data_IF_308322851888
#
_entry.id   IF_308322851888
#
_cell.length_a   1.000
_cell.length_b   1.000
_cell.length_c   1.000
_cell.angle_alpha   90.00
_cell.angle_beta   90.00
_cell.angle_gamma   90.00
#
_symmetry.space_group_name_H-M   'P 1'
#
loop_
_entity.id
_entity.type
_entity.pdbx_description
1 polymer ?
#
# COMPACT_ATOMS: atom_id res chain seq x y z
N UNK A 1 -9.99 -15.36 27.11
CA UNK A 1 -9.85 -14.24 27.58
C UNK A 1 -8.54 -13.65 27.76
N UNK A 2 -7.61 -14.15 27.23
CA UNK A 2 -6.17 -13.00 27.11
C UNK A 2 -6.02 -12.58 25.43
N UNK A 3 -6.83 -12.47 24.44
CA UNK A 3 -7.12 -11.76 23.39
C UNK A 3 -7.28 -10.84 22.96
N UNK A 4 -7.77 -9.85 23.62
CA UNK A 4 -8.44 -8.82 23.94
C UNK A 4 -7.01 -7.50 23.55
N UNK A 5 -6.00 -7.73 24.51
CA UNK A 5 -5.53 -7.00 25.44
C UNK A 5 -4.60 -6.86 24.65
N UNK A 6 -4.35 -7.78 23.88
CA UNK A 6 -2.54 -7.57 22.44
C UNK A 6 -3.28 -6.97 21.60
N UNK A 7 -4.17 -6.85 21.28
CA UNK A 7 -4.51 -6.00 19.75
C UNK A 7 -4.58 -4.87 19.90
N UNK A 8 -4.87 -4.13 21.06
CA UNK A 8 -4.60 -3.14 21.41
C UNK A 8 -3.52 -2.08 21.36
N UNK A 9 -2.77 -2.64 21.69
CA UNK A 9 -1.78 -2.16 21.65
C UNK A 9 -0.89 -2.20 20.33
N UNK A 10 -1.16 -2.87 19.13
CA UNK A 10 -0.73 -2.35 18.17
C UNK A 10 -0.95 -1.29 17.14
N UNK A 11 -2.28 -0.80 18.06
CA UNK A 11 -2.84 0.58 17.57
C UNK A 11 -2.65 1.45 18.30
N UNK A 12 -1.33 1.85 19.01
CA UNK A 12 -0.69 2.82 19.61
C UNK A 12 -0.22 3.72 18.22
N UNK A 13 -0.73 5.48 18.07
CA UNK A 13 -0.06 6.09 17.39
C UNK A 13 1.19 6.27 16.79
N UNK A 14 1.98 5.10 17.77
CA UNK A 14 3.26 5.09 16.87
C UNK A 14 3.37 3.34 17.27
N UNK A 15 3.44 2.69 16.49
CA UNK A 15 3.26 1.15 16.17
C UNK A 15 5.01 1.28 16.05
N UNK A 16 5.72 1.41 17.45
CA UNK A 16 6.83 0.65 17.53
C UNK A 16 7.13 -0.72 16.86
N UNK A 17 6.39 -1.06 16.28
CA UNK A 17 6.91 -2.66 15.78
C UNK A 17 8.20 -2.84 15.60
N UNK A 18 8.74 -4.10 16.91
CA UNK A 18 9.45 -4.99 17.04
C UNK A 18 10.75 -4.76 16.12
N UNK A 19 11.30 -3.70 15.68
CA UNK A 19 12.81 -3.18 15.74
C UNK A 19 13.83 -3.79 16.56
N UNK A 20 13.81 -4.22 17.64
CA UNK A 20 14.42 -5.57 18.99
C UNK A 20 15.65 -5.87 18.34
N UNK A 21 15.09 -6.81 17.03
CA UNK A 21 15.53 -7.75 16.15
C UNK A 21 16.74 -6.84 15.31
N UNK A 22 16.46 -5.62 14.97
CA UNK A 22 17.33 -5.13 13.85
C UNK A 22 18.49 -4.48 14.58
N UNK A 23 18.30 -3.99 16.08
CA UNK A 23 19.32 -3.13 16.84
C UNK A 23 20.78 -3.83 16.75
N UNK A 24 22.19 -3.23 16.40
CA UNK A 24 23.39 -3.66 16.12
C UNK A 24 23.69 -4.64 15.23
N UNK A 25 22.45 -4.83 14.10
CA UNK A 25 22.79 -5.62 12.73
C UNK A 25 23.65 -4.87 11.99
N UNK A 26 24.21 -5.04 10.59
CA UNK A 26 25.07 -4.54 9.76
C UNK A 26 23.52 -3.94 8.68
N UNK A 27 23.95 -2.38 8.09
CA UNK A 27 23.15 -2.29 7.36
C UNK A 27 22.67 -3.15 6.27
N UNK A 28 21.63 -2.96 5.51
CA UNK A 28 21.57 -4.14 4.17
C UNK A 28 21.33 -5.28 4.18
N UNK A 29 21.50 -5.91 6.23
CA UNK A 29 20.66 -7.06 6.96
C UNK A 29 18.97 -7.34 6.51
N UNK A 30 18.88 -8.57 5.72
CA UNK A 30 17.41 -8.98 4.89
C UNK A 30 16.72 -9.78 6.06
N UNK A 31 16.31 -9.09 6.94
CA UNK A 31 15.60 -9.50 7.89
C UNK A 31 13.91 -8.95 8.34
N UNK A 32 13.26 -10.25 8.36
CA UNK A 32 11.76 -9.91 7.92
C UNK A 32 11.08 -8.58 9.40
N UNK A 33 10.51 -7.63 9.56
CA UNK A 33 10.08 -6.74 9.99
C UNK A 33 8.74 -6.49 10.01
N UNK A 34 8.05 -7.76 10.32
CA UNK A 34 6.36 -7.63 10.42
C UNK A 34 5.72 -8.63 11.77
N UNK A 35 4.75 -8.72 11.23
CA UNK A 35 3.98 -10.12 11.49
C UNK A 35 4.41 -11.24 11.26
N UNK A 36 4.46 -12.60 11.64
CA UNK A 36 4.96 -13.69 11.21
C UNK A 36 3.78 -14.49 10.78
N UNK A 37 4.01 -15.11 9.26
CA UNK A 37 2.84 -15.68 8.63
C UNK A 37 3.31 -17.31 8.18
N UNK A 38 2.29 -17.78 8.35
CA UNK A 38 2.05 -19.15 7.65
C UNK A 38 2.05 -19.06 6.65
N UNK A 39 1.25 -18.45 5.33
CA UNK A 39 1.03 -18.69 4.41
C UNK A 39 2.24 -18.63 3.05
N UNK A 40 2.40 -19.42 2.06
CA UNK A 40 3.62 -19.15 1.32
C UNK A 40 3.77 -18.15 0.96
N UNK A 41 5.02 -17.99 0.16
CA UNK A 41 5.44 -17.07 -0.78
C UNK A 41 4.57 -17.36 -2.10
N UNK A 42 3.75 -16.69 -2.76
CA UNK A 42 3.96 -16.80 -4.25
C UNK A 42 3.91 -15.82 -5.25
N UNK A 43 4.04 -15.89 -6.54
CA UNK A 43 4.33 -15.70 -7.83
C UNK A 43 3.54 -15.39 -8.87
N UNK A 44 2.95 -14.54 -8.94
CA UNK A 44 2.08 -14.34 -10.18
C UNK A 44 2.99 -13.81 -11.84
N UNK A 45 3.06 -14.04 -12.50
CA UNK A 45 3.88 -13.11 -13.59
C UNK A 45 2.89 -13.09 -15.18
N UNK A 46 2.48 -11.78 -14.81
CA UNK A 46 1.64 -11.38 -16.48
C UNK A 46 2.59 -11.01 -17.14
N UNK A 47 2.92 -11.13 -18.47
CA UNK A 47 3.29 -10.65 -19.83
C UNK A 47 2.68 -10.18 -20.59
N UNK A 48 2.53 -8.92 -20.83
CA UNK A 48 1.64 -8.08 -21.82
C UNK A 48 2.26 -7.54 -22.83
N UNK A 49 1.76 -7.27 -24.22
CA UNK A 49 2.83 -6.55 -25.53
C UNK A 49 0.80 -6.14 -25.73
N UNK A 50 1.03 -5.08 -26.71
CA UNK A 50 -0.37 -4.46 -27.41
C UNK A 50 -1.39 -5.52 -28.13
N UNK A 51 -1.25 -6.73 -28.55
CA UNK A 51 -1.99 -7.93 -28.71
C UNK A 51 -1.69 -9.07 -27.80
N UNK A 52 -0.82 -8.98 -27.07
CA UNK A 52 -0.40 -10.73 -26.47
C UNK A 52 -0.48 -10.24 -24.80
N UNK A 53 -1.64 -11.31 -23.77
CA UNK A 53 -1.19 -10.99 -22.65
C UNK A 53 -1.06 -12.75 -21.66
N UNK A 54 -0.32 -12.82 -21.16
CA UNK A 54 0.05 -14.28 -20.18
C UNK A 54 0.26 -14.31 -19.38
N UNK A 55 -0.41 -15.31 -18.16
CA UNK A 55 -0.03 -15.09 -16.54
C UNK A 55 0.14 -16.43 -16.55
N UNK A 56 1.42 -16.32 -16.49
CA UNK A 56 2.23 -17.54 -15.43
C UNK A 56 2.56 -17.40 -13.55
N UNK A 57 2.32 -18.85 -12.93
CA UNK A 57 2.14 -19.26 -11.60
C UNK A 57 3.64 -19.80 -11.24
N UNK A 58 4.73 -19.08 -11.54
CA UNK A 58 6.04 -20.32 -10.98
C UNK A 58 5.92 -20.33 -9.37
N UNK A 59 6.46 -21.64 -9.31
CA UNK A 59 6.62 -22.56 -8.05
C UNK A 59 7.78 -21.78 -6.85
N UNK A 60 8.60 -21.36 -7.90
CA UNK A 60 9.85 -21.07 -7.21
C UNK A 60 10.31 -19.51 -7.61
N UNK A 61 11.09 -18.68 -6.57
CA UNK A 61 11.58 -17.31 -7.07
C UNK A 61 12.69 -17.53 -8.10
N UNK A 62 13.51 -18.17 -8.63
CA UNK A 62 14.13 -18.67 -9.60
C UNK A 62 13.14 -18.83 -11.26
N UNK A 63 12.35 -19.41 -11.11
CA UNK A 63 11.86 -19.16 -12.23
C UNK A 63 10.90 -17.97 -12.18
N UNK A 64 10.45 -17.68 -11.47
CA UNK A 64 9.90 -16.29 -11.31
C UNK A 64 10.52 -15.14 -12.23
N UNK A 65 11.70 -15.05 -11.22
CA UNK A 65 12.93 -14.28 -12.11
C UNK A 65 13.00 -14.24 -13.36
N UNK A 66 13.05 -15.83 -14.10
CA UNK A 66 13.59 -15.64 -14.95
C UNK A 66 12.32 -15.73 -16.39
N UNK A 67 11.20 -15.89 -15.83
CA UNK A 67 10.31 -15.68 -16.86
C UNK A 67 9.74 -14.11 -16.81
N UNK A 68 10.70 -13.15 -15.83
CA UNK A 68 10.38 -11.47 -15.88
C UNK A 68 11.30 -11.33 -16.70
N UNK A 69 12.87 -12.08 -16.70
CA UNK A 69 13.84 -11.33 -17.69
C UNK A 69 13.58 -11.72 -18.93
N UNK A 70 13.03 -12.84 -19.36
CA UNK A 70 13.18 -13.78 -20.67
C UNK A 70 11.54 -12.85 -21.04
N UNK A 71 10.65 -12.01 -20.65
CA UNK A 71 9.86 -11.81 -21.54
C UNK A 71 10.01 -11.47 -22.99
N UNK A 72 10.88 -10.81 -23.49
CA UNK A 72 11.07 -10.98 -24.88
C UNK A 72 10.72 -9.38 -25.03
N UNK A 73 11.39 -8.52 -26.66
CA UNK A 73 11.35 -7.56 -26.71
C UNK A 73 10.12 -6.84 -27.09
N UNK A 74 9.61 -5.93 -26.29
CA UNK A 74 8.58 -4.77 -26.68
C UNK A 74 6.95 -5.50 -25.78
N UNK A 75 7.68 -6.35 -24.84
CA UNK A 75 6.80 -6.77 -23.77
C UNK A 75 7.00 -5.85 -22.39
N UNK A 76 6.07 -5.63 -21.20
CA UNK A 76 6.33 -5.56 -20.39
C UNK A 76 5.46 -6.64 -19.26
N UNK A 77 6.50 -6.80 -18.14
CA UNK A 77 6.38 -8.01 -16.99
C UNK A 77 5.87 -7.23 -15.96
N UNK A 78 4.80 -7.91 -15.62
CA UNK A 78 4.79 -7.76 -14.01
C UNK A 78 4.54 -8.68 -13.27
N UNK A 79 5.65 -8.92 -12.32
CA UNK A 79 6.02 -10.03 -11.07
C UNK A 79 5.72 -9.60 -9.75
N UNK A 80 4.35 -10.14 -9.76
CA UNK A 80 3.73 -9.80 -8.41
C UNK A 80 4.05 -11.08 -7.46
N UNK A 81 4.59 -10.19 -6.45
CA UNK A 81 5.44 -11.61 -4.92
C UNK A 81 4.29 -11.13 -3.93
N UNK A 82 3.78 -12.22 -3.68
CA UNK A 82 2.71 -12.11 -2.69
C UNK A 82 3.83 -12.83 -1.70
N UNK A 83 3.96 -12.06 0.13
CA UNK A 83 4.52 -12.78 0.79
C UNK A 83 5.80 -12.12 0.87
N UNK A 84 6.52 -11.41 2.22
CA UNK A 84 7.83 -10.73 2.27
C UNK A 84 8.36 -11.56 3.44
N UNK A 85 7.40 -12.25 4.37
CA UNK A 85 7.90 -12.90 5.41
C UNK A 85 9.10 -13.89 5.55
N UNK A 86 9.28 -14.53 4.37
CA UNK A 86 10.07 -15.45 3.92
C UNK A 86 11.35 -14.69 3.34
N UNK A 87 12.34 -13.85 4.40
CA UNK A 87 13.36 -13.30 4.08
C UNK A 87 14.30 -14.05 3.24
N UNK A 88 14.40 -15.18 3.42
CA UNK A 88 15.70 -15.63 2.22
C UNK A 88 15.13 -16.01 0.70
N UNK A 89 14.07 -16.06 0.42
CA UNK A 89 13.46 -16.25 -0.43
C UNK A 89 13.57 -14.88 -1.31
N UNK A 90 12.88 -13.38 -0.40
CA UNK A 90 13.18 -12.07 -1.04
C UNK A 90 14.57 -11.82 -1.30
N UNK A 91 15.38 -12.57 -0.37
CA UNK A 91 16.71 -12.23 -0.40
C UNK A 91 17.70 -12.26 -1.71
N UNK A 92 16.92 -14.32 -2.02
CA UNK A 92 17.36 -14.70 -3.02
C UNK A 92 17.02 -14.02 -4.61
N UNK A 93 15.42 -13.42 -4.78
CA UNK A 93 15.15 -12.76 -5.55
C UNK A 93 15.64 -11.42 -5.68
N UNK A 94 15.70 -10.84 -4.87
CA UNK A 94 16.62 -9.16 -4.73
C UNK A 94 17.77 -9.22 -5.42
N UNK A 95 19.03 -10.93 -5.14
CA UNK A 95 20.30 -10.97 -5.72
C UNK A 95 20.19 -11.02 -7.38
N UNK A 96 18.77 -11.93 -7.85
CA UNK A 96 19.00 -12.44 -9.08
C UNK A 96 18.35 -11.04 -9.93
N UNK A 97 17.53 -10.34 -9.78
CA UNK A 97 17.16 -9.08 -9.96
C UNK A 97 18.43 -8.38 -9.98
N UNK A 98 19.50 -8.20 -9.27
CA UNK A 98 20.47 -6.97 -9.04
C UNK A 98 19.98 -6.04 -7.81
N UNK A 99 19.49 -5.96 -7.28
CA UNK A 99 19.06 -4.86 -6.27
C UNK A 99 20.02 -4.87 -4.86
N UNK A 100 19.81 -3.81 -4.57
CA UNK A 100 21.20 -3.72 -3.59
C UNK A 100 20.55 -4.27 -1.93
N UNK A 101 21.44 -4.64 -1.61
CA UNK A 101 21.14 -5.00 0.05
C UNK A 101 20.31 -4.01 0.72
N UNK A 102 20.62 -2.66 0.92
CA UNK A 102 19.07 -1.90 1.21
C UNK A 102 17.89 -2.12 0.80
N UNK A 103 18.10 -1.81 -0.66
CA UNK A 103 16.62 -2.25 -1.22
C UNK A 103 15.80 -3.61 -0.63
N UNK A 104 16.61 -4.68 -0.27
CA UNK A 104 16.28 -5.84 -0.42
C UNK A 104 15.51 -5.79 1.36
N UNK A 105 16.40 -5.30 1.82
CA UNK A 105 16.32 -4.74 3.00
C UNK A 105 14.90 -4.02 3.72
N UNK A 106 14.36 -3.28 2.89
CA UNK A 106 13.58 -2.21 3.10
C UNK A 106 12.07 -2.64 2.31
N UNK A 107 12.09 -4.10 1.61
CA UNK A 107 11.25 -4.24 1.13
C UNK A 107 10.59 -5.36 2.32
N UNK A 108 11.62 -6.34 2.85
CA UNK A 108 11.14 -7.20 4.12
C UNK A 108 10.92 -6.20 5.32
N UNK A 109 11.18 -5.12 5.42
CA UNK A 109 10.69 -3.96 6.52
C UNK A 109 9.46 -2.94 6.33
N UNK A 110 8.49 -4.35 6.31
CA UNK A 110 7.09 -3.33 6.27
C UNK A 110 6.66 -2.44 7.65
N UNK A 111 7.77 -1.75 8.18
CA UNK A 111 7.25 -0.34 9.13
C UNK A 111 8.04 0.59 8.44
N UNK A 112 8.80 0.54 6.93
CA UNK A 112 9.00 1.68 6.19
C UNK A 112 7.90 2.97 6.12
N UNK A 113 8.35 3.99 5.61
CA UNK A 113 7.58 5.33 5.39
C UNK A 113 7.33 5.26 3.68
N UNK A 114 6.65 5.62 3.45
CA UNK A 114 6.85 5.88 1.89
C UNK A 114 7.49 6.31 1.05
N UNK A 115 8.20 5.96 -0.18
CA UNK A 115 9.96 6.27 -0.69
C UNK A 115 10.15 6.60 -1.80
N UNK A 116 10.71 6.85 -2.73
CA UNK A 116 11.11 6.96 -3.81
C UNK A 116 12.76 6.47 -3.68
N UNK A 117 13.84 5.84 -4.57
CA UNK A 117 15.15 5.95 -4.89
C UNK A 117 15.03 5.36 -6.25
N UNK A 118 16.25 6.25 -6.66
CA UNK A 118 16.70 5.37 -8.23
C UNK A 118 18.18 5.22 -8.28
N UNK A 119 17.90 4.55 -8.95
CA UNK A 119 19.53 3.55 -9.49
C UNK A 119 19.48 3.72 -11.05
N UNK A 120 20.82 3.86 -11.79
CA UNK A 120 20.82 3.73 -12.68
C UNK A 120 19.95 3.29 -13.97
N UNK A 121 19.78 1.45 -13.37
CA UNK A 121 18.75 0.51 -14.07
C UNK A 121 17.44 0.50 -13.25
N UNK A 122 17.17 0.92 -12.16
CA UNK A 122 16.07 0.29 -11.62
C UNK A 122 15.35 1.89 -10.67
N UNK A 123 14.23 1.84 -10.85
CA UNK A 123 13.58 3.05 -9.28
C UNK A 123 12.97 1.91 -8.98
N UNK A 124 12.76 2.12 -7.48
CA UNK A 124 12.70 1.79 -6.31
C UNK A 124 11.48 2.63 -5.11
N UNK A 125 10.28 2.19 -5.39
CA UNK A 125 9.09 2.86 -4.65
C UNK A 125 8.18 2.00 -3.65
N UNK A 126 8.33 2.06 -2.15
CA UNK A 126 7.93 1.69 -1.30
C UNK A 126 6.58 3.05 -1.09
N UNK A 127 5.61 2.37 -0.71
CA UNK A 127 4.21 3.24 -0.61
C UNK A 127 3.07 2.00 0.55
N UNK A 128 1.88 2.76 1.05
CA UNK A 128 1.23 1.89 1.69
C UNK A 128 -0.51 1.62 1.10
N UNK A 129 -0.73 0.55 1.17
CA UNK A 129 -2.06 0.36 1.06
C UNK A 129 -2.68 0.34 1.74
N UNK A 130 -4.10 0.96 1.56
CA UNK A 130 -4.85 0.83 2.97
C UNK A 130 -6.29 0.44 2.60
N UNK A 131 -6.77 -0.39 3.46
CA UNK A 131 -8.11 -0.83 3.06
C UNK A 131 -8.86 -1.07 4.94
N UNK A 132 -9.75 -1.37 4.82
CA UNK A 132 -10.64 -1.52 6.32
C UNK A 132 -10.72 -3.26 5.95
N UNK A 133 -10.46 -3.52 7.17
CA UNK A 133 -10.59 -5.13 7.75
C UNK A 133 -11.55 -4.80 8.59
N UNK A 134 -12.69 -6.19 8.20
CA UNK A 134 -13.15 -6.56 8.74
C UNK A 134 -13.31 -7.34 10.07
N UNK A 135 -12.29 -7.89 10.47
CA UNK A 135 -12.27 -8.97 11.63
C UNK A 135 -13.40 -8.51 12.35
N UNK A 136 -13.85 -7.11 12.71
CA UNK A 136 -14.56 -6.78 13.72
C UNK A 136 -16.28 -6.46 13.25
N UNK A 137 -16.14 -6.27 12.28
CA UNK A 137 -17.03 -5.80 11.68
C UNK A 137 -17.19 -4.29 11.56
N UNK A 138 -16.11 -3.56 12.54
CA UNK A 138 -16.02 -2.34 12.61
C UNK A 138 -15.29 -1.16 11.50
N UNK A 139 -15.29 -2.00 10.30
CA UNK A 139 -14.43 -1.17 9.71
C UNK A 139 -13.06 -0.35 10.07
N UNK A 140 -11.78 -1.01 10.74
CA UNK A 140 -11.23 -0.44 11.13
C UNK A 140 -9.92 -0.35 9.81
N UNK A 141 -9.30 1.07 9.63
CA UNK A 141 -8.28 1.16 8.31
C UNK A 141 -6.85 -0.18 9.02
N UNK A 142 -6.42 -0.76 8.46
CA UNK A 142 -5.30 -1.31 8.17
C UNK A 142 -4.27 -0.99 7.13
N UNK A 143 -2.92 -0.97 7.17
CA UNK A 143 -2.16 -0.78 6.16
C UNK A 143 -1.12 -1.83 6.05
N UNK A 144 -0.78 -1.69 4.32
CA UNK A 144 -0.37 -3.01 4.10
C UNK A 144 0.93 -2.24 3.76
N UNK A 145 1.92 -2.66 3.21
CA UNK A 145 3.34 -1.83 2.56
C UNK A 145 3.21 -2.76 1.32
N UNK A 146 3.29 -2.04 -0.02
CA UNK A 146 3.38 -2.19 -1.35
C UNK A 146 4.83 -1.46 -1.86
N UNK A 147 5.87 -2.63 -2.03
CA UNK A 147 7.17 -2.26 -2.60
C UNK A 147 7.17 -1.95 -4.18
N UNK A 148 7.36 -1.12 -4.90
CA UNK A 148 7.84 -1.90 -6.37
C UNK A 148 8.84 -1.27 -7.17
N UNK A 149 9.36 -2.19 -8.00
CA UNK A 149 10.98 -1.86 -8.47
C UNK A 149 10.29 -1.89 -9.92
N UNK A 150 10.65 -0.80 -10.57
CA UNK A 150 10.54 -0.51 -12.01
C UNK A 150 11.90 -0.50 -12.43
N UNK A 151 11.82 -1.58 -13.88
CA UNK A 151 13.13 -2.24 -14.89
C UNK A 151 12.45 -1.96 -16.04
N UNK A 152 13.65 -2.24 -16.58
CA UNK A 152 13.41 -2.07 -18.57
C UNK A 152 12.35 -3.29 -18.87
N UNK A 153 12.41 -4.40 -17.95
CA UNK A 153 11.43 -5.43 -18.59
C UNK A 153 10.49 -5.64 -18.05
N UNK A 154 10.23 -4.44 -17.02
CA UNK A 154 8.61 -4.46 -16.19
C UNK A 154 8.35 -3.99 -14.95
N UNK A 155 8.18 -4.06 -13.80
CA UNK A 155 7.45 -3.87 -12.85
C UNK A 155 7.81 -5.29 -11.89
N UNK A 156 8.36 -5.14 -10.96
CA UNK A 156 8.17 -6.61 -9.36
C UNK A 156 7.59 -5.38 -8.65
N UNK A 157 6.60 -6.09 -8.29
CA UNK A 157 5.63 -5.95 -6.81
C UNK A 157 5.78 -6.76 -5.53
N UNK A 158 6.06 -6.01 -4.56
CA UNK A 158 6.14 -6.83 -3.44
C UNK A 158 5.02 -6.58 -2.11
N UNK A 159 4.08 -7.75 -1.92
CA UNK A 159 2.91 -7.42 -0.86
C UNK A 159 2.82 -7.95 0.24
N UNK A 160 2.57 -7.43 1.53
CA UNK A 160 2.91 -8.57 2.40
C UNK A 160 1.76 -10.01 2.78
N UNK A 161 0.37 -9.43 2.28
CA UNK A 161 -0.23 -10.75 2.06
C UNK A 161 -1.30 -11.22 0.73
N UNK A 162 -1.77 -12.13 0.33
CA UNK A 162 -2.84 -12.55 -0.18
C UNK A 162 -4.12 -11.06 -0.32
N UNK A 163 -5.19 -11.06 -1.10
CA UNK A 163 -5.86 -10.17 -1.50
C UNK A 163 -6.09 -8.82 -1.28
N UNK A 164 -5.42 -8.37 -2.73
CA UNK A 164 -5.27 -6.87 -2.87
C UNK A 164 -6.18 -6.64 -3.71
N UNK A 165 -5.73 -4.72 -3.72
CA UNK A 165 -6.67 -4.48 -4.86
C UNK A 165 -6.38 -4.09 -5.94
N UNK A 166 -5.77 -4.88 -6.79
CA UNK A 166 -5.49 -5.00 -8.14
C UNK A 166 -6.00 -5.30 -9.28
N UNK A 167 -7.27 -6.43 -8.68
CA UNK A 167 -8.13 -7.12 -9.33
C UNK A 167 -8.30 -6.21 -10.82
N UNK A 168 -8.91 -5.17 -10.81
CA UNK A 168 -9.38 -3.87 -12.20
C UNK A 168 -8.54 -3.65 -12.75
N UNK A 169 -7.00 -3.09 -12.56
CA UNK A 169 -5.94 -3.27 -13.04
C UNK A 169 -5.49 -4.73 -13.88
N UNK A 170 -5.54 -5.61 -12.88
CA UNK A 170 -5.51 -7.20 -13.93
C UNK A 170 -6.84 -7.54 -15.17
N UNK A 171 -7.74 -6.92 -14.66
CA UNK A 171 -8.70 -7.06 -15.74
C UNK A 171 -8.54 -5.94 -16.72
N UNK A 172 -7.91 -4.65 -16.66
CA UNK A 172 -7.37 -3.83 -17.86
C UNK A 172 -6.38 -4.22 -18.56
N UNK A 173 -5.35 -4.89 -17.99
CA UNK A 173 -4.05 -5.97 -18.86
C UNK A 173 -4.99 -6.68 -19.47
N UNK A 174 -5.84 -7.76 -19.11
CA UNK A 174 -6.29 -8.63 -19.28
C UNK A 174 -7.10 -8.74 -21.05
N UNK A 175 -8.26 -7.83 -20.73
CA UNK A 175 -8.71 -7.21 -21.85
C UNK A 175 -8.39 -6.01 -22.97
N UNK A 176 -7.35 -5.70 -22.62
CA UNK A 176 -6.43 -4.81 -23.50
C UNK A 176 -6.95 -3.33 -23.10
N UNK A 177 -8.08 -2.83 -22.83
CA UNK A 177 -8.16 -1.70 -22.25
C UNK A 177 -7.62 -0.45 -22.32
N UNK A 178 -7.42 0.67 -22.54
CA UNK A 178 -6.88 1.64 -22.58
C UNK A 178 -5.69 1.88 -23.14
N UNK A 179 -4.52 2.55 -22.20
CA UNK A 179 -3.10 2.37 -23.23
C UNK A 179 -2.39 1.64 -22.46
N UNK A 180 -2.82 0.74 -21.46
CA UNK A 180 -1.99 -0.23 -20.26
C UNK A 180 -0.98 -0.73 -21.19
N UNK A 181 -1.57 -1.49 -22.39
CA UNK A 181 -0.66 -2.78 -23.12
C UNK A 181 0.30 -2.07 -23.91
N UNK A 182 0.20 -0.67 -24.30
CA UNK A 182 1.01 0.02 -25.03
C UNK A 182 1.93 1.02 -24.36
N UNK A 183 1.88 1.12 -23.49
CA UNK A 183 3.08 1.78 -22.18
C UNK A 183 3.56 1.00 -22.03
N UNK A 184 5.10 1.73 -21.65
CA UNK A 184 5.91 0.86 -20.57
C UNK A 184 5.90 0.78 -18.98
N UNK A 185 7.20 -0.23 -18.40
CA UNK A 185 6.73 -0.29 -17.62
C UNK A 185 6.32 0.68 -16.65
N UNK A 186 6.94 2.08 -16.79
CA UNK A 186 6.63 3.11 -15.67
C UNK A 186 5.33 3.07 -15.65
N UNK A 187 4.48 2.96 -17.02
CA UNK A 187 3.21 3.28 -16.52
C UNK A 187 1.73 2.37 -15.75
N UNK A 188 2.65 1.31 -16.05
CA UNK A 188 2.31 0.18 -15.41
C UNK A 188 2.63 0.27 -14.01
N UNK A 189 3.84 0.89 -13.25
CA UNK A 189 4.28 1.68 -12.10
C UNK A 189 3.14 2.32 -11.35
N UNK A 190 2.82 3.61 -12.48
CA UNK A 190 1.96 4.53 -11.98
C UNK A 190 0.73 3.80 -11.44
N UNK A 191 0.12 3.07 -12.41
CA UNK A 191 -1.29 2.57 -12.63
C UNK A 191 -1.55 1.71 -11.10
N UNK A 192 -0.05 1.44 -10.75
CA UNK A 192 -0.67 0.33 -9.72
C UNK A 192 -0.24 1.90 -8.34
N UNK A 193 0.17 2.97 -8.49
CA UNK A 193 0.28 3.45 -7.42
C UNK A 193 -1.14 4.40 -7.43
N UNK A 194 -1.89 4.79 -8.54
CA UNK A 194 -3.40 5.25 -9.00
C UNK A 194 -4.53 4.64 -8.41
N UNK A 195 -4.08 3.10 -8.95
CA UNK A 195 -4.92 2.17 -7.61
C UNK A 195 -5.18 1.97 -6.13
N UNK A 196 -3.81 2.30 -5.95
CA UNK A 196 -3.67 2.44 -4.51
C UNK A 196 -4.13 3.64 -3.97
N UNK A 197 -3.76 4.75 -4.48
CA UNK A 197 -4.21 5.99 -4.37
C UNK A 197 -5.90 6.05 -4.49
N UNK A 198 -6.56 5.34 -5.59
CA UNK A 198 -8.42 5.43 -5.58
C UNK A 198 -8.62 4.93 -4.44
N UNK A 199 -8.01 3.44 -4.11
CA UNK A 199 -8.91 2.71 -2.31
C UNK A 199 -8.61 3.65 -1.34
N UNK A 200 -7.65 4.82 -1.43
CA UNK A 200 -7.51 5.33 -0.07
C UNK A 200 -9.18 6.15 0.06
N UNK A 201 -9.82 6.68 -1.46
CA UNK A 201 -11.02 7.23 -1.34
C UNK A 201 -12.56 6.80 -0.69
N UNK A 202 -11.95 5.06 -0.91
CA UNK A 202 -12.76 3.87 -0.56
C UNK A 202 -13.12 3.84 1.04
N UNK A 203 -11.74 3.86 1.48
CA UNK A 203 -11.65 3.82 2.73
C UNK A 203 -12.04 4.61 3.76
N UNK A 204 -11.96 6.32 2.87
CA UNK A 204 -12.49 7.29 3.56
C UNK A 204 -14.00 7.51 3.79
N UNK A 205 -14.46 6.88 2.62
CA UNK A 205 -16.12 6.34 2.67
C UNK A 205 -16.44 5.67 3.15
N UNK A 206 -15.77 4.90 3.79
CA UNK A 206 -16.54 4.17 4.84
C UNK A 206 -16.37 4.80 6.46
N UNK A 207 -14.93 5.86 6.53
CA UNK A 207 -15.15 6.23 7.46
C UNK A 207 -15.94 7.29 7.42
N UNK A 208 -16.53 7.69 6.59
CA UNK A 208 -17.51 8.79 6.83
C UNK A 208 -19.23 8.23 7.21
N UNK A 209 -19.22 6.98 6.30
CA UNK A 209 -20.47 6.89 6.84
C UNK A 209 -20.12 5.80 8.36
N UNK A 210 -19.16 5.77 8.84
CA UNK A 210 -18.99 5.30 10.10
C UNK A 210 -19.47 6.83 11.53
N UNK A 211 -18.85 7.52 10.87
CA UNK A 211 -18.92 8.75 11.41
C UNK A 211 -20.79 9.07 11.51
N UNK A 212 -21.53 8.86 10.64
CA UNK A 212 -22.80 9.60 10.28
C UNK A 212 -23.83 8.20 11.28
N UNK A 213 -23.43 6.90 11.43
CA UNK A 213 -23.70 5.90 11.87
C UNK A 213 -23.78 6.63 13.26
N UNK A 214 -22.38 7.15 13.65
CA UNK A 214 -21.91 7.46 15.14
C UNK A 214 -23.02 9.00 15.70
N UNK A 215 -22.81 9.93 14.90
CA UNK A 215 -24.19 10.77 14.92
C UNK A 215 -25.28 10.06 15.55
N UNK A 216 -26.33 9.66 14.54
CA UNK A 216 -26.82 8.88 14.73
C UNK A 216 -27.48 8.27 16.32
N UNK A 217 -26.22 7.41 16.91
CA UNK A 217 -26.48 6.61 17.97
C UNK A 217 -26.31 8.07 19.39
N UNK A 218 -25.30 8.92 19.10
CA UNK A 218 -25.12 9.99 20.29
C UNK A 218 -26.73 10.65 20.53
N UNK A 219 -27.58 11.21 18.79
CA UNK A 219 -28.99 11.05 19.19
C UNK A 219 -29.97 10.53 19.77
N UNK A 220 -29.84 9.20 19.63
CA UNK A 220 -30.76 8.21 20.55
C UNK A 220 -30.38 7.49 21.57
N UNK A 221 -29.44 7.07 22.15
CA UNK A 221 -29.11 6.75 23.29
C UNK A 221 -27.37 6.60 23.93
N UNK A 222 -26.59 7.99 23.97
CA UNK A 222 -24.97 7.72 24.05
C UNK A 222 -24.91 6.68 25.37
N UNK A 223 -23.91 5.68 24.68
CA UNK A 223 -23.80 5.09 25.61
C UNK A 223 -21.86 5.07 25.63
N UNK A 224 -21.11 4.45 26.55
CA UNK A 224 -19.70 4.40 26.30
C UNK A 224 -19.17 3.21 25.28
N UNK A 225 -20.24 2.57 24.61
CA UNK A 225 -19.85 2.04 23.53
C UNK A 225 -19.89 2.99 22.44
N UNK A 226 -20.66 4.12 21.98
CA UNK A 226 -20.42 5.13 21.27
C UNK A 226 -18.96 6.17 21.61
N UNK A 227 -18.42 6.24 22.92
CA UNK A 227 -17.82 6.54 23.19
C UNK A 227 -16.27 5.96 22.65
N UNK A 228 -16.08 4.94 22.49
CA UNK A 228 -15.46 3.72 22.19
C UNK A 228 -15.54 4.08 20.86
N UNK A 229 -16.44 4.50 19.88
CA UNK A 229 -16.07 3.67 18.75
C UNK A 229 -15.87 5.15 18.05
N UNK A 230 -16.01 6.21 18.75
CA UNK A 230 -15.71 7.64 18.39
C UNK A 230 -14.29 7.91 18.57
N UNK A 231 -13.24 6.95 19.52
CA UNK A 231 -11.91 7.43 19.75
C UNK A 231 -11.59 6.16 18.70
N UNK A 232 -11.95 5.03 18.41
CA UNK A 232 -11.30 4.31 17.57
C UNK A 232 -11.37 4.96 15.62
N UNK A 233 -12.91 5.73 15.73
CA UNK A 233 -12.88 6.06 14.55
C UNK A 233 -11.77 7.16 14.58
N UNK A 234 -11.30 8.36 15.14
CA UNK A 234 -10.68 9.41 15.64
C UNK A 234 -9.08 9.08 15.37
N UNK A 235 -8.48 7.62 16.15
CA UNK A 235 -6.95 6.83 15.54
C UNK A 235 -7.42 6.51 14.02
N UNK A 236 -8.19 6.23 13.68
CA UNK A 236 -8.77 5.10 12.15
C UNK A 236 -7.73 6.68 10.93
N UNK A 237 -8.48 7.91 11.43
CA UNK A 237 -8.26 8.86 10.81
C UNK A 237 -7.38 9.47 10.49
N UNK A 238 -6.39 9.35 12.08
CA UNK A 238 -4.92 10.27 12.16
C UNK A 238 -3.89 8.94 11.81
N UNK A 239 -4.70 7.29 11.50
CA UNK A 239 -3.70 6.66 10.92
C UNK A 239 -3.48 6.70 9.29
N UNK A 240 -5.01 6.93 8.64
CA UNK A 240 -4.91 7.18 7.26
C UNK A 240 -3.99 8.40 6.54
N UNK A 241 -4.12 9.72 7.57
CA UNK A 241 -2.93 10.84 7.68
C UNK A 241 -1.96 10.62 7.47
N UNK A 242 -1.77 9.54 8.35
CA UNK A 242 0.35 9.54 8.43
C UNK A 242 0.62 8.92 7.08
N UNK A 243 -0.60 8.13 6.86
CA UNK A 243 0.41 7.04 5.10
C UNK A 243 -0.04 8.05 3.93
N UNK A 244 -1.04 8.61 4.29
CA UNK A 244 -1.48 9.68 3.23
C UNK A 244 -0.40 10.71 2.83
N UNK A 245 0.11 11.16 3.64
CA UNK A 245 0.95 12.29 3.67
C UNK A 245 3.07 11.91 2.84
N UNK A 246 3.09 10.96 3.24
CA UNK A 246 4.23 10.08 2.51
C UNK A 246 4.38 9.52 1.25
N UNK A 247 2.59 9.24 0.69
CA UNK A 247 2.55 9.01 -0.53
C UNK A 247 1.92 9.97 -1.27
N UNK A 248 1.59 11.20 -0.68
CA UNK A 248 1.62 12.68 -1.30
C UNK A 248 2.92 13.16 -1.65
N UNK A 249 3.66 12.79 -1.01
CA UNK A 249 5.74 13.06 -1.46
C UNK A 249 6.07 12.37 -2.24
N UNK A 250 6.22 11.03 -2.56
CA UNK A 250 6.29 10.56 -3.71
C UNK A 250 5.55 10.69 -4.58
N UNK A 251 4.34 10.64 -4.83
CA UNK A 251 3.81 11.60 -6.02
C UNK A 251 4.93 12.30 -6.84
N UNK A 252 4.79 13.72 -5.76
CA UNK A 252 5.11 14.81 -5.97
C UNK A 252 6.84 14.66 -6.32
N UNK A 253 7.59 13.80 -5.82
CA UNK A 253 8.93 13.56 -6.52
C UNK A 253 8.69 12.79 -7.54
N UNK A 254 7.63 12.00 -7.93
CA UNK A 254 7.71 11.29 -9.13
C UNK A 254 7.38 11.96 -10.32
N UNK A 255 6.28 13.15 -10.16
CA UNK A 255 6.15 13.85 -11.21
C UNK A 255 7.26 14.91 -11.39
N UNK A 256 8.27 15.35 -10.79
CA UNK A 256 9.34 16.25 -10.94
C UNK A 256 10.96 15.23 -11.61
N UNK A 257 10.58 14.03 -11.38
CA UNK A 257 11.90 12.88 -11.39
C UNK A 257 12.41 12.77 -13.05
N UNK A 258 13.12 12.80 -13.44
CA UNK A 258 14.03 12.96 -14.87
C UNK A 258 14.63 11.92 -14.24
N UNK A 259 14.41 10.34 -14.84
CA UNK A 259 15.28 8.99 -14.66
C UNK A 259 14.81 8.59 -16.58
N UNK A 260 15.59 8.17 -17.11
CA UNK A 260 15.62 7.14 -18.09
C UNK A 260 14.61 5.94 -18.47
N UNK A 261 14.05 5.49 -17.71
CA UNK A 261 12.88 4.62 -17.33
C UNK A 261 11.48 5.15 -16.95
N UNK A 262 11.55 6.80 -16.26
CA UNK A 262 10.64 7.11 -15.76
C UNK A 262 10.52 8.26 -17.09
N UNK A 263 9.59 7.94 -18.44
CA UNK A 263 9.50 9.13 -19.28
C UNK A 263 8.73 10.39 -18.97
N UNK A 264 9.49 11.54 -18.57
CA UNK A 264 8.75 12.51 -17.57
C UNK A 264 7.50 13.03 -18.54
N UNK A 265 7.48 13.43 -19.91
CA UNK A 265 6.99 14.15 -20.72
C UNK A 265 5.71 13.36 -20.72
N UNK A 266 5.78 12.11 -20.83
CA UNK A 266 4.43 11.18 -21.02
C UNK A 266 3.67 10.71 -20.22
N UNK A 267 3.76 10.61 -18.73
CA UNK A 267 3.83 10.22 -17.50
C UNK A 267 3.50 11.39 -16.45
N UNK A 268 4.02 12.54 -16.84
CA UNK A 268 3.83 14.08 -15.87
C UNK A 268 2.14 14.19 -15.59
N UNK A 269 1.50 14.08 -16.81
CA UNK A 269 -0.07 14.53 -16.83
C UNK A 269 -1.16 13.17 -15.74
N UNK A 270 -0.54 11.85 -15.33
CA UNK A 270 -1.24 11.14 -14.65
C UNK A 270 -1.14 11.30 -13.63
N UNK A 271 0.98 11.34 -13.14
CA UNK A 271 1.23 11.65 -12.12
C UNK A 271 0.61 12.54 -11.43
N UNK A 272 0.32 13.62 -11.99
CA UNK A 272 0.05 15.31 -11.44
C UNK A 272 -1.82 14.84 -10.90
N UNK A 273 -2.19 13.42 -11.60
CA UNK A 273 -3.35 13.96 -11.25
C UNK A 273 -3.93 12.75 -10.40
N UNK A 274 -2.90 11.79 -10.31
CA UNK A 274 -2.65 10.72 -8.85
C UNK A 274 -2.03 11.64 -7.71
N UNK A 275 -1.40 12.41 -7.91
CA UNK A 275 -0.55 13.73 -7.00
C UNK A 275 -1.99 14.55 -5.99
N UNK A 276 -3.24 15.09 -7.10
CA UNK A 276 -3.92 16.00 -6.56
C UNK A 276 -4.79 15.18 -6.46
N UNK A 277 -4.89 13.73 -6.39
CA UNK A 277 -5.94 13.05 -5.31
C UNK A 277 -5.42 12.51 -4.19
N UNK A 278 -4.33 12.89 -4.14
CA UNK A 278 -3.33 12.54 -2.41
C UNK A 278 -3.96 13.75 -1.93
N UNK A 279 -3.54 14.35 -2.72
CA UNK A 279 -4.33 16.11 -1.70
C UNK A 279 -5.73 16.33 -1.42
N UNK A 280 -6.59 15.84 -2.12
CA UNK A 280 -7.76 15.75 -1.99
C UNK A 280 -8.04 14.67 -0.95
N UNK A 281 -7.41 13.60 -0.83
CA UNK A 281 -7.67 12.48 0.47
C UNK A 281 -7.42 13.02 1.42
N UNK A 282 -5.96 13.67 1.86
CA UNK A 282 -5.75 14.75 2.66
C UNK A 282 -6.52 15.48 3.30
N UNK A 283 -6.98 16.60 2.59
CA UNK A 283 -8.61 17.55 2.48
C UNK A 283 -9.38 16.78 3.45
N UNK A 284 -9.86 15.87 2.47
CA UNK A 284 -10.90 14.61 3.19
C UNK A 284 -11.03 14.13 4.59
N UNK A 285 -9.85 13.79 4.95
CA UNK A 285 -9.13 13.63 5.89
C UNK A 285 -9.52 14.78 7.06
N UNK A 286 -8.64 15.75 6.78
CA UNK A 286 -8.83 16.99 8.06
C UNK A 286 -10.37 17.48 8.04
N UNK A 287 -11.24 17.14 7.04
CA UNK A 287 -13.09 17.27 7.15
C UNK A 287 -13.38 16.36 8.01
N UNK A 288 -13.14 14.82 7.74
CA UNK A 288 -13.84 13.81 8.94
C UNK A 288 -12.95 13.97 10.39
N UNK A 289 -12.02 14.51 10.45
CA UNK A 289 -11.14 15.06 12.18
C UNK A 289 -11.74 15.52 12.58
N UNK A 290 -12.12 16.71 11.79
CA UNK A 290 -12.91 17.72 12.09
C UNK A 290 -14.20 17.84 12.55
N UNK A 291 -15.03 16.66 11.97
CA UNK A 291 -16.36 15.81 12.06
C UNK A 291 -16.07 15.01 13.09
N UNK A 292 -15.34 14.24 13.47
CA UNK A 292 -15.57 13.76 14.56
C UNK A 292 -14.90 14.21 16.00
N UNK A 293 -14.19 15.25 15.85
CA UNK A 293 -14.26 16.45 16.78
C UNK A 293 -15.37 16.77 17.35
N UNK A 294 -16.42 17.20 16.44
CA UNK A 294 -17.62 17.99 16.86
C UNK A 294 -18.29 16.81 17.30
N UNK A 295 -18.41 15.24 16.52
CA UNK A 295 -19.57 14.46 17.48
C UNK A 295 -18.99 14.18 18.78
N UNK A 296 -17.30 13.84 19.15
CA UNK A 296 -17.20 14.01 20.88
C UNK A 296 -17.81 15.43 21.16
N UNK A 297 -17.66 16.56 21.17
CA UNK A 297 -18.52 17.52 21.87
C UNK A 297 -20.02 17.56 21.81
N UNK A 298 -20.47 16.82 20.84
CA UNK A 298 -22.28 16.21 20.96
C UNK A 298 -22.48 15.15 21.71
N UNK A 299 -21.45 13.95 21.94
CA UNK A 299 -21.34 13.31 23.02
C UNK A 299 -21.44 13.67 24.43
N UNK A 300 -20.84 14.29 24.77
CA UNK A 300 -20.26 15.11 26.33
C UNK A 300 -21.96 15.81 26.59
N UNK A 301 -21.98 16.32 25.32
CA UNK A 301 -23.50 17.73 26.08
C UNK A 301 -24.90 16.55 25.82
N UNK A 302 -24.86 15.60 25.09
CA UNK A 302 -26.57 14.27 25.55
C UNK A 302 -25.68 13.68 26.82
N UNK A 303 -24.79 13.44 27.10
CA UNK A 303 -24.55 13.00 28.77
C UNK A 303 -25.05 14.09 29.61
N UNK A 304 -24.48 15.15 29.17
CA UNK A 304 -24.51 15.97 30.74
C UNK A 304 -26.19 16.49 30.54
N UNK A 305 -27.20 16.23 29.36
CA UNK A 305 -28.20 16.86 29.89
C UNK A 305 -29.38 16.04 29.85
N UNK A 306 -28.75 14.47 30.58
CA UNK A 306 -29.49 13.47 31.01
C UNK A 306 -29.31 13.57 32.44
#
# INVERSE_FOLDING_TARGET
MMSRTRRAADRLLFPVKKRKHKVGLAPGSVVFVGEARSTPVTFDVTTYGPDTHQLDRPETADEAVDSFLNAGNGRVTWLDVTGVHEADKIQRLGERLGLSALTQEDIVNTGQRAKVETFDDSIFISTKMLYTGNHDGAGHVVAEQVSLVVRPEGVVSFQEVPGDIFDPLRERIASGRGRIRRAGPAYLAYAILDVIIDNYFVVLETQAERAEKLEDLIMDDPDEQVQHDLNELRRDLVYVRRHAWPMREVLSHLERMTHSLWPEETLRPFVRDAYEHAVQVLDMVESLRELAGGLMDLYMTALSTR
#
